data_IF_644333828172
#
_entry.id   IF_644333828172
#
_cell.length_a   1.000
_cell.length_b   1.000
_cell.length_c   1.000
_cell.angle_alpha   90.00
_cell.angle_beta   90.00
_cell.angle_gamma   90.00
#
_symmetry.space_group_name_H-M   'P 1'
#
loop_
_entity.id
_entity.type
_entity.pdbx_description
1 polymer ?
#
# COMPACT_ATOMS: atom_id res chain seq x y z
N UNK A 1 7.54 -21.88 -9.97
CA UNK A 1 8.46 -20.77 -10.31
C UNK A 1 9.52 -21.22 -8.79
N UNK A 2 11.01 -21.08 -8.91
CA UNK A 2 12.13 -21.08 -8.16
C UNK A 2 11.64 -19.88 -7.34
N UNK A 3 12.32 -20.33 -5.62
CA UNK A 3 12.10 -20.27 -4.52
C UNK A 3 12.57 -18.79 -4.67
N UNK A 4 13.62 -18.56 -5.24
CA UNK A 4 14.58 -17.58 -5.51
C UNK A 4 13.57 -16.70 -6.22
N UNK A 5 12.70 -16.45 -7.15
CA UNK A 5 12.03 -15.36 -7.93
C UNK A 5 10.77 -15.02 -6.70
N UNK A 6 10.09 -16.22 -5.60
CA UNK A 6 9.11 -15.58 -5.00
C UNK A 6 9.72 -14.65 -3.94
N UNK A 7 10.91 -15.15 -3.42
CA UNK A 7 11.49 -14.06 -2.50
C UNK A 7 11.76 -12.77 -2.73
N UNK A 8 12.52 -12.64 -4.22
CA UNK A 8 12.35 -11.40 -4.74
C UNK A 8 11.15 -10.75 -4.39
N UNK A 9 9.96 -11.60 -5.15
CA UNK A 9 8.42 -10.67 -5.35
C UNK A 9 8.23 -10.73 -4.09
N UNK A 10 8.26 -11.07 -2.68
CA UNK A 10 8.14 -10.76 -1.57
C UNK A 10 8.61 -9.66 -1.37
N UNK A 11 9.92 -9.60 -1.52
CA UNK A 11 10.88 -8.40 -1.54
C UNK A 11 10.16 -7.24 -2.23
N UNK A 12 9.36 -6.98 -3.38
CA UNK A 12 8.92 -6.09 -3.77
C UNK A 12 7.97 -5.56 -3.32
N UNK A 13 7.07 -6.79 -2.70
CA UNK A 13 5.81 -6.18 -1.96
C UNK A 13 5.99 -5.51 -0.35
N UNK A 14 7.18 -6.21 0.13
CA UNK A 14 7.56 -4.86 1.36
C UNK A 14 8.10 -4.06 0.84
N UNK A 15 8.32 -3.72 0.06
CA UNK A 15 9.14 -2.47 -1.08
C UNK A 15 7.74 -1.17 -1.19
N UNK A 16 6.91 -2.08 -1.88
CA UNK A 16 5.25 -1.28 -2.14
C UNK A 16 4.62 -0.86 -1.23
N UNK A 17 4.76 -2.10 0.02
CA UNK A 17 4.07 -1.54 1.58
C UNK A 17 4.70 -0.31 2.02
N UNK A 18 5.39 -0.51 1.85
CA UNK A 18 6.32 0.51 2.63
C UNK A 18 6.23 2.15 1.84
N UNK A 19 6.14 2.18 0.51
CA UNK A 19 5.91 3.26 -0.25
C UNK A 19 4.64 3.79 -0.47
N UNK A 20 3.66 3.10 -0.04
CA UNK A 20 2.27 3.33 0.80
C UNK A 20 2.11 3.33 1.80
N UNK A 21 2.69 3.16 3.25
CA UNK A 21 2.78 3.88 4.10
C UNK A 21 3.12 5.56 3.84
N UNK A 22 4.22 5.58 3.15
CA UNK A 22 4.96 7.51 2.83
C UNK A 22 4.23 8.03 1.93
N UNK A 23 3.17 7.51 1.43
CA UNK A 23 2.29 8.43 0.44
C UNK A 23 1.15 8.73 1.88
N UNK A 24 0.98 7.47 2.32
CA UNK A 24 -0.15 7.79 3.29
C UNK A 24 0.12 9.04 4.42
N UNK A 25 1.06 8.82 4.76
CA UNK A 25 2.17 9.58 5.78
C UNK A 25 2.14 11.21 5.18
N UNK A 26 2.51 11.27 3.69
CA UNK A 26 2.57 12.43 2.54
C UNK A 26 0.77 13.23 2.78
N UNK A 27 0.13 12.44 2.33
CA UNK A 27 -1.29 12.86 1.68
C UNK A 27 -1.22 13.28 4.03
N UNK A 28 -1.41 12.67 4.97
CA UNK A 28 -2.07 13.45 6.01
C UNK A 28 -1.60 14.49 6.44
N UNK A 29 -0.18 14.45 6.70
CA UNK A 29 0.57 15.72 6.33
C UNK A 29 0.36 17.26 5.48
N UNK A 30 -0.10 16.86 3.98
CA UNK A 30 -0.60 17.61 3.44
C UNK A 30 -2.14 18.30 3.95
N UNK A 31 -2.67 16.90 4.20
CA UNK A 31 -4.48 17.32 4.82
C UNK A 31 -4.19 18.31 6.16
N UNK A 32 -3.35 18.14 6.59
CA UNK A 32 -2.97 19.31 7.99
C UNK A 32 -2.84 20.82 7.47
N UNK A 33 -1.53 20.48 6.73
CA UNK A 33 -1.47 21.78 5.58
C UNK A 33 -2.47 22.57 5.49
N UNK A 34 -3.10 22.07 4.67
CA UNK A 34 -4.48 22.68 3.59
C UNK A 34 -5.47 22.84 4.43
N UNK A 35 -5.68 22.21 5.83
CA UNK A 35 -6.72 22.36 6.77
C UNK A 35 -6.76 23.83 7.08
N UNK A 36 -5.23 23.88 8.13
CA UNK A 36 -4.44 25.03 8.72
C UNK A 36 -4.75 26.38 7.65
N UNK A 37 -4.50 26.45 6.00
CA UNK A 37 -4.47 27.40 5.42
C UNK A 37 -5.70 27.91 5.08
N UNK A 38 -6.53 26.59 4.88
CA UNK A 38 -8.40 26.50 4.27
C UNK A 38 -7.66 27.18 2.38
N UNK A 39 -6.97 26.13 2.33
CA UNK A 39 -7.08 26.42 0.62
C UNK A 39 -7.45 25.34 -0.50
N UNK A 40 -8.37 25.96 -1.19
CA UNK A 40 -9.03 25.15 -1.79
C UNK A 40 -8.14 24.15 -2.90
N UNK A 41 -7.43 24.85 -3.59
CA UNK A 41 -6.46 24.50 -4.69
C UNK A 41 -5.74 23.03 -4.02
N UNK A 42 -4.88 23.40 -2.32
CA UNK A 42 -4.83 22.07 -1.67
C UNK A 42 -5.37 21.25 -1.54
N UNK A 43 -6.97 21.56 -1.74
CA UNK A 43 -7.90 20.27 -1.29
C UNK A 43 -7.83 19.37 -2.64
N UNK A 44 -7.69 20.26 -3.58
CA UNK A 44 -7.95 18.96 -5.36
C UNK A 44 -6.94 18.40 -4.75
N UNK A 45 -5.17 18.42 -4.47
CA UNK A 45 -4.36 17.82 -4.55
C UNK A 45 -4.98 16.75 -4.04
N UNK A 46 -5.06 17.16 -2.62
CA UNK A 46 -5.86 15.76 -1.75
C UNK A 46 -6.41 14.98 -2.21
N UNK A 47 -7.50 15.24 -3.00
CA UNK A 47 -8.04 14.13 -4.12
C UNK A 47 -7.20 13.25 -4.50
N UNK A 48 -6.62 14.02 -5.26
CA UNK A 48 -5.33 13.31 -6.31
C UNK A 48 -4.58 12.37 -5.39
N UNK A 49 -4.18 12.57 -4.21
CA UNK A 49 -3.18 11.83 -3.32
C UNK A 49 -4.21 10.87 -3.31
N UNK A 50 -5.20 10.66 -2.87
CA UNK A 50 -5.90 9.71 -2.32
C UNK A 50 -6.59 8.59 -3.68
N UNK A 51 -6.22 9.15 -4.36
CA UNK A 51 -6.72 8.05 -5.52
C UNK A 51 -5.19 7.60 -5.90
N UNK A 52 -4.38 8.12 -5.77
CA UNK A 52 -3.47 7.55 -6.14
C UNK A 52 -2.85 6.28 -5.13
N UNK A 53 -3.30 6.48 -3.65
CA UNK A 53 -3.09 5.22 -2.50
C UNK A 53 -3.77 4.69 -2.71
N UNK A 54 -5.43 4.83 -3.42
CA UNK A 54 -5.86 3.43 -3.47
C UNK A 54 -5.40 3.01 -4.46
N UNK A 55 -5.01 3.01 -5.88
CA UNK A 55 -4.38 2.45 -6.85
C UNK A 55 -3.51 1.59 -6.48
N UNK A 56 -2.12 2.31 -5.80
CA UNK A 56 -1.19 1.63 -5.60
C UNK A 56 -1.65 0.31 -4.41
N UNK A 57 -2.60 0.68 -3.33
CA UNK A 57 -3.50 0.14 -2.75
C UNK A 57 -4.12 -1.48 -3.73
N UNK A 58 -4.57 -1.17 -4.78
CA UNK A 58 -5.52 -2.33 -5.59
C UNK A 58 -4.25 -3.32 -6.32
N UNK A 59 -2.95 -2.16 -6.55
CA UNK A 59 -1.69 -2.82 -7.43
C UNK A 59 -1.23 -4.17 -6.63
N UNK A 60 -1.19 -3.23 -4.89
CA UNK A 60 -0.43 -4.37 -4.21
C UNK A 60 -0.56 -5.49 -3.79
N UNK A 61 -2.70 -5.40 -3.41
CA UNK A 61 -3.54 -6.31 -3.41
C UNK A 61 -3.29 -7.46 -4.41
N UNK A 62 -3.77 -6.91 -5.31
CA UNK A 62 -3.37 -8.06 -7.05
C UNK A 62 -2.30 -8.75 -6.77
N UNK A 63 -0.91 -8.17 -6.59
CA UNK A 63 0.12 -8.75 -6.52
C UNK A 63 0.27 -9.86 -5.59
N UNK A 64 -0.63 -9.82 -4.52
CA UNK A 64 -0.65 -10.43 -2.89
C UNK A 64 -1.01 -11.70 -3.76
N UNK A 65 -2.38 -11.24 -4.11
CA UNK A 65 -3.48 -12.09 -4.25
C UNK A 65 -2.65 -13.08 -5.90
N UNK A 66 -1.97 -12.76 -6.98
CA UNK A 66 -1.65 -13.79 -7.75
C UNK A 66 -0.31 -14.62 -7.11
N UNK A 67 0.85 -14.00 -6.30
CA UNK A 67 1.16 -14.77 -5.21
C UNK A 67 0.92 -15.45 -4.47
N UNK A 68 -0.18 -15.55 -3.68
CA UNK A 68 -0.71 -16.58 -3.12
C UNK A 68 -1.77 -17.69 -4.06
N UNK A 69 -2.27 -17.49 -4.74
CA UNK A 69 -2.60 -18.50 -6.30
C UNK A 69 -1.67 -19.44 -6.97
N UNK A 70 -0.64 -18.52 -7.48
CA UNK A 70 -0.18 -19.05 -8.24
C UNK A 70 1.46 -19.98 -7.71
N UNK A 71 2.09 -19.29 -6.44
CA UNK A 71 3.32 -19.71 -5.80
C UNK A 71 3.13 -20.62 -4.90
N UNK A 72 1.69 -20.90 -4.13
CA UNK A 72 1.68 -22.05 -3.23
C UNK A 72 2.71 -21.80 -2.38
N UNK A 73 2.78 -20.99 -1.66
CA UNK A 73 4.03 -20.54 -0.70
C UNK A 73 3.82 -21.58 0.73
N UNK A 74 4.30 -21.48 1.69
CA UNK A 74 5.01 -22.39 2.62
C UNK A 74 3.88 -21.17 4.03
N UNK A 75 3.88 -22.08 4.77
CA UNK A 75 3.18 -21.57 6.00
C UNK A 75 3.74 -20.39 6.04
N UNK A 76 5.21 -20.19 6.67
CA UNK A 76 5.28 -19.11 7.08
C UNK A 76 5.08 -17.54 5.62
N UNK A 77 5.50 -18.21 4.24
CA UNK A 77 5.66 -17.10 3.40
C UNK A 77 3.37 -16.20 3.83
N UNK A 78 2.68 -17.40 3.70
CA UNK A 78 1.45 -17.38 3.71
C UNK A 78 1.24 -16.24 4.82
N UNK A 79 1.82 -16.60 6.36
CA UNK A 79 1.44 -15.42 7.12
C UNK A 79 1.80 -14.01 6.96
N UNK A 80 3.21 -13.82 6.80
CA UNK A 80 4.05 -13.04 5.58
C UNK A 80 2.74 -12.03 4.63
N UNK A 81 2.31 -12.77 4.16
CA UNK A 81 1.31 -12.12 2.97
C UNK A 81 -0.28 -11.54 3.77
N UNK A 82 -0.32 -12.89 4.49
CA UNK A 82 -1.43 -12.45 5.00
C UNK A 82 -1.09 -10.45 6.10
N UNK A 83 -0.23 -10.69 6.76
CA UNK A 83 0.38 -9.43 7.58
C UNK A 83 0.29 -8.39 6.85
N UNK A 84 0.78 -8.66 5.40
CA UNK A 84 0.87 -7.18 4.67
C UNK A 84 -0.42 -6.93 4.14
N UNK A 85 -1.05 -7.72 3.74
CA UNK A 85 -2.84 -7.06 3.54
C UNK A 85 -3.70 -6.64 4.81
N UNK A 86 -3.17 -6.92 5.73
CA UNK A 86 -3.91 -6.20 7.20
C UNK A 86 -3.20 -4.97 7.35
N UNK A 87 -1.58 -5.02 7.14
CA UNK A 87 -1.10 -3.39 7.00
C UNK A 87 -1.81 -2.77 6.00
N UNK A 88 -2.08 -2.50 5.03
CA UNK A 88 -2.73 -2.40 3.85
C UNK A 88 -4.16 -1.84 3.93
N UNK A 89 -5.04 -2.69 4.60
CA UNK A 89 -6.05 -2.49 5.39
C UNK A 89 -6.05 -0.79 6.26
N UNK A 90 -5.42 -1.19 7.25
CA UNK A 90 -4.97 -0.26 8.16
C UNK A 90 -4.73 1.32 7.51
N UNK A 91 -3.30 1.05 6.61
CA UNK A 91 -2.93 2.15 6.29
C UNK A 91 -4.57 3.09 5.13
N UNK A 92 -5.16 2.29 4.33
CA UNK A 92 -6.06 2.67 3.89
C UNK A 92 -7.11 3.48 4.69
N UNK A 93 -7.35 2.86 5.73
CA UNK A 93 -7.89 3.49 7.34
C UNK A 93 -7.63 4.92 7.43
N UNK A 94 -5.97 4.79 7.67
CA UNK A 94 -5.56 6.11 8.12
C UNK A 94 -5.84 7.05 6.38
N UNK A 95 -5.63 6.93 5.32
CA UNK A 95 -5.56 7.26 4.25
C UNK A 95 -7.15 8.32 3.95
N UNK A 96 -8.17 7.13 4.39
CA UNK A 96 -9.15 7.92 4.36
C UNK A 96 -9.78 9.18 5.32
#
# INVERSE_FOLDING_TARGET
>A
MLRKTFESEIKQVKDDVLMLGSMVEHALLNSVEALKKRDIKASEKIFQEDREINGKRFEIENKLMVLIATQQPMAHDLRLLASAMEIISELERMGD
#
